data_IF_781572099210
#
_entry.id   IF_781572099210
#
_cell.length_a   1.000
_cell.length_b   1.000
_cell.length_c   1.000
_cell.angle_alpha   90.00
_cell.angle_beta   90.00
_cell.angle_gamma   90.00
#
_symmetry.space_group_name_H-M   'P 1'
#
loop_
_entity.id
_entity.type
_entity.pdbx_description
1 polymer ?
#
# COMPACT_ATOMS: atom_id res chain seq x y z
N UNK A 1 -19.88 26.79 -11.72
CA UNK A 1 -18.78 26.38 -11.12
C UNK A 1 -19.10 27.26 -9.88
N UNK A 2 -18.48 26.38 -9.28
CA UNK A 2 -19.00 27.28 -7.44
C UNK A 2 -17.10 27.78 -7.11
N UNK A 3 -16.78 28.94 -6.41
CA UNK A 3 -15.65 29.46 -6.03
C UNK A 3 -15.58 28.78 -4.46
N UNK A 4 -14.43 27.78 -4.38
CA UNK A 4 -14.30 26.83 -3.51
C UNK A 4 -13.65 28.13 -2.83
N UNK A 5 -14.00 27.85 -1.56
CA UNK A 5 -13.06 29.14 -0.09
C UNK A 5 -11.86 28.57 0.06
N UNK A 6 -10.77 29.38 0.52
CA UNK A 6 -9.21 29.17 1.14
C UNK A 6 -9.72 27.65 1.64
N UNK A 7 -10.19 27.03 2.34
CA UNK A 7 -9.85 26.24 3.00
C UNK A 7 -10.51 25.03 2.55
N UNK A 8 -11.37 25.02 1.15
CA UNK A 8 -12.24 23.95 0.41
C UNK A 8 -10.37 23.98 -0.66
N UNK A 9 -9.88 24.98 -0.42
CA UNK A 9 -8.54 24.93 -1.98
C UNK A 9 -7.60 24.15 -1.40
N UNK A 10 -7.02 24.43 -0.33
CA UNK A 10 -6.06 23.62 1.11
C UNK A 10 -6.17 22.24 1.05
N UNK A 11 -7.43 21.87 0.89
CA UNK A 11 -7.90 20.54 1.00
C UNK A 11 -7.82 19.78 -0.22
N UNK A 12 -8.26 20.34 -1.35
CA UNK A 12 -8.41 19.97 -2.72
C UNK A 12 -6.32 19.90 -3.05
N UNK A 13 -5.59 21.07 -3.00
CA UNK A 13 -4.43 20.82 -3.29
C UNK A 13 -3.26 20.11 -2.16
N UNK A 14 -3.98 19.23 -1.19
CA UNK A 14 -3.38 18.05 -0.38
C UNK A 14 -4.39 16.74 -0.82
N UNK A 15 -5.12 16.74 -1.15
CA UNK A 15 -5.57 15.18 -2.00
C UNK A 15 -5.01 14.53 -2.59
N UNK A 16 -4.48 13.73 -2.18
CA UNK A 16 -3.76 12.26 -2.63
C UNK A 16 -2.20 12.57 -2.20
N UNK A 17 -1.81 13.39 -1.55
CA UNK A 17 -0.50 13.58 -1.37
C UNK A 17 -0.12 12.18 -0.56
N UNK A 18 -1.12 12.07 0.96
CA UNK A 18 -0.85 10.76 1.73
C UNK A 18 -0.62 9.54 0.66
N UNK A 19 -1.55 9.01 -0.03
CA UNK A 19 -1.61 8.21 -0.88
C UNK A 19 -0.50 7.61 -1.59
N UNK A 20 -0.16 8.82 -2.28
CA UNK A 20 0.99 8.61 -3.05
C UNK A 20 2.55 8.44 -2.29
N UNK A 21 2.84 9.20 -1.40
CA UNK A 21 3.27 8.82 -0.08
C UNK A 21 3.62 7.58 0.35
N UNK A 22 2.46 6.65 0.74
CA UNK A 22 1.75 5.48 1.00
C UNK A 22 2.20 4.58 -0.10
N UNK A 23 2.14 4.57 -1.19
CA UNK A 23 1.95 4.19 -2.30
C UNK A 23 4.17 4.13 -2.64
N UNK A 24 4.97 4.65 -2.65
CA UNK A 24 6.23 5.26 -2.75
C UNK A 24 6.80 4.21 -1.69
N UNK A 25 6.36 4.91 0.14
CA UNK A 25 6.85 4.47 1.31
C UNK A 25 6.40 2.54 1.37
N UNK A 26 5.36 2.42 0.42
CA UNK A 26 5.25 1.04 0.72
C UNK A 26 6.09 0.00 -0.50
N UNK A 27 6.38 0.78 -1.99
CA UNK A 27 6.95 0.20 -2.09
C UNK A 27 8.75 0.10 -2.44
N UNK A 28 9.04 0.94 -1.43
CA UNK A 28 10.34 0.73 -0.42
C UNK A 28 10.51 -0.53 0.28
N UNK A 29 9.32 -0.45 0.75
CA UNK A 29 9.04 -1.80 2.27
C UNK A 29 9.23 -3.12 1.56
N UNK A 30 8.32 -3.17 0.34
CA UNK A 30 8.31 -4.58 -0.56
C UNK A 30 9.78 -4.86 -1.20
N UNK A 31 10.46 -4.05 -1.28
CA UNK A 31 11.80 -3.79 -2.39
C UNK A 31 12.93 -4.47 -1.15
N UNK A 32 12.46 -4.25 0.20
CA UNK A 32 13.21 -4.44 1.66
C UNK A 32 13.03 -5.84 1.47
N UNK A 33 11.91 -6.22 1.57
CA UNK A 33 11.04 -7.77 2.10
C UNK A 33 11.54 -8.52 1.17
N UNK A 34 11.82 -8.63 -0.39
CA UNK A 34 12.24 -8.97 -1.73
C UNK A 34 13.32 -9.25 -1.19
N UNK A 35 14.42 -8.36 -1.28
CA UNK A 35 15.80 -8.43 -0.45
C UNK A 35 16.42 -9.15 0.52
N UNK A 36 15.47 -9.00 1.15
CA UNK A 36 15.33 -9.85 2.82
C UNK A 36 15.24 -11.20 2.43
N UNK A 37 13.92 -11.51 1.36
CA UNK A 37 13.72 -12.92 0.96
C UNK A 37 15.17 -13.73 0.72
N UNK A 38 15.39 -12.95 -0.13
CA UNK A 38 16.79 -13.18 -0.87
C UNK A 38 18.36 -13.48 -0.25
N UNK A 39 18.40 -12.79 0.61
CA UNK A 39 18.98 -12.54 1.51
C UNK A 39 18.95 -14.02 2.52
N UNK A 40 18.17 -14.10 2.87
CA UNK A 40 17.48 -15.66 3.85
C UNK A 40 17.80 -16.43 3.26
N UNK A 41 16.67 -16.73 2.17
CA UNK A 41 17.11 -18.30 1.43
C UNK A 41 17.88 -18.34 0.27
N UNK A 42 18.64 -17.63 0.29
CA UNK A 42 19.71 -17.59 -0.82
C UNK A 42 19.23 -17.84 -2.34
N UNK A 43 18.41 -17.72 -2.40
CA UNK A 43 17.09 -17.44 -4.01
C UNK A 43 16.53 -16.41 -4.30
N UNK A 44 16.57 -15.75 -5.22
CA UNK A 44 15.37 -15.03 -5.48
C UNK A 44 14.12 -15.35 -5.64
N UNK A 45 13.43 -13.88 -4.87
CA UNK A 45 11.90 -14.08 -4.52
C UNK A 45 11.03 -14.31 -6.10
N UNK A 46 10.10 -15.76 -5.72
CA UNK A 46 9.62 -16.23 -7.04
C UNK A 46 8.36 -15.06 -7.09
N UNK A 47 7.47 -14.55 -6.28
CA UNK A 47 6.12 -13.42 -6.29
C UNK A 47 7.49 -12.23 -5.45
N UNK A 48 7.13 -11.07 -6.06
CA UNK A 48 7.68 -9.82 -5.29
C UNK A 48 6.51 -9.01 -4.46
N UNK A 49 7.28 -8.69 -3.11
CA UNK A 49 6.09 -8.03 -2.37
C UNK A 49 6.11 -6.67 -3.14
N UNK A 50 6.69 -6.21 -3.76
CA UNK A 50 6.23 -4.61 -3.89
C UNK A 50 4.85 -4.41 -4.27
N UNK A 51 4.53 -4.68 -5.24
CA UNK A 51 3.06 -4.94 -5.06
C UNK A 51 1.65 -4.54 -4.61
N UNK A 52 1.93 -5.65 -3.68
CA UNK A 52 0.95 -5.38 -2.03
C UNK A 52 1.63 -4.77 -1.11
N UNK A 53 3.07 -4.59 -1.08
CA UNK A 53 2.96 -3.22 -0.01
C UNK A 53 2.81 -1.85 -0.86
N UNK A 54 3.35 -1.45 -2.10
CA UNK A 54 2.40 -0.30 -2.65
C UNK A 54 1.01 -0.56 -2.30
N UNK A 55 0.41 -1.16 -2.35
CA UNK A 55 -1.00 -1.31 -2.67
C UNK A 55 -1.53 -1.06 -1.00
N UNK A 56 -0.87 -1.76 -0.22
CA UNK A 56 -0.72 -1.58 0.98
C UNK A 56 -0.68 -0.13 1.66
N UNK A 57 -0.26 0.42 0.86
CA UNK A 57 0.94 2.08 1.78
C UNK A 57 -0.02 3.01 1.11
N UNK A 58 -0.57 2.81 -1.20
CA UNK A 58 -1.51 4.13 -0.97
C UNK A 58 -3.26 3.70 -0.19
N UNK A 59 -3.37 2.61 0.68
CA UNK A 59 -5.05 2.58 1.14
C UNK A 59 -4.41 2.67 2.17
N UNK A 60 -3.35 2.88 3.24
CA UNK A 60 -3.36 3.44 4.33
C UNK A 60 -3.50 5.37 3.92
N UNK A 61 -2.72 5.42 2.86
CA UNK A 61 -2.69 6.63 2.37
C UNK A 61 -4.01 7.72 2.24
N UNK A 62 -4.75 7.07 1.52
CA UNK A 62 -6.11 7.12 1.05
C UNK A 62 -6.88 7.31 2.28
N UNK A 63 -6.57 6.72 3.25
CA UNK A 63 -7.14 6.89 4.93
C UNK A 63 -7.16 7.96 5.27
N UNK A 64 -5.50 8.62 5.38
CA UNK A 64 -5.30 9.85 5.88
C UNK A 64 -5.88 10.51 4.85
N UNK A 65 -5.68 10.83 3.88
CA UNK A 65 -6.15 11.88 2.61
C UNK A 65 -7.87 11.98 2.78
N UNK A 66 -8.42 11.12 3.22
CA UNK A 66 -9.98 10.79 3.71
C UNK A 66 -10.06 11.53 4.67
N UNK A 67 -9.30 11.99 6.54
CA UNK A 67 -9.72 12.32 7.23
C UNK A 67 -8.71 14.00 7.00
N UNK A 68 -7.73 13.78 6.51
CA UNK A 68 -7.00 15.49 6.16
C UNK A 68 -8.33 16.37 5.73
N UNK A 69 -8.98 15.39 4.56
CA UNK A 69 -9.58 16.55 4.11
C UNK A 69 -11.43 16.43 4.78
N UNK A 70 -11.42 16.01 5.53
CA UNK A 70 -12.70 15.88 6.79
C UNK A 70 -13.71 14.94 5.97
N UNK A 71 -13.65 14.21 4.73
CA UNK A 71 -14.23 13.37 4.09
C UNK A 71 -14.31 12.26 3.64
N UNK A 72 -14.93 11.48 4.59
CA UNK A 72 -14.96 10.18 4.62
C UNK A 72 -15.40 9.11 3.37
N UNK A 73 -16.13 10.02 2.24
CA UNK A 73 -16.44 9.21 1.20
C UNK A 73 -15.50 8.02 0.66
N UNK A 74 -14.17 8.58 0.30
CA UNK A 74 -12.86 7.66 0.43
C UNK A 74 -12.87 6.54 0.99
N UNK A 75 -12.57 6.65 2.27
CA UNK A 75 -12.64 5.52 3.36
C UNK A 75 -12.97 4.12 2.75
N UNK A 76 -14.03 4.01 2.89
CA UNK A 76 -14.57 2.42 1.97
C UNK A 76 -13.65 1.77 0.95
N UNK A 77 -13.41 2.85 -0.13
CA UNK A 77 -12.14 2.01 -1.50
C UNK A 77 -11.24 2.00 -0.72
N UNK A 78 -10.91 2.91 0.32
CA UNK A 78 -9.25 2.87 0.48
C UNK A 78 -8.80 1.23 1.28
N UNK A 79 -10.17 1.10 2.05
CA UNK A 79 -10.27 -0.21 3.09
C UNK A 79 -10.11 -1.60 2.23
N UNK A 80 -10.95 -1.00 1.01
CA UNK A 80 -10.36 -2.45 -0.12
C UNK A 80 -9.10 -2.36 -0.80
N UNK A 81 -8.36 -0.75 -0.94
CA UNK A 81 -7.21 -1.13 -1.71
C UNK A 81 -6.18 -1.83 -0.62
N UNK A 82 -6.29 -1.22 0.81
CA UNK A 82 -5.57 -1.83 2.23
C UNK A 82 -6.05 -3.78 1.77
N UNK A 83 -6.94 -3.82 2.01
CA UNK A 83 -7.15 -5.12 2.21
C UNK A 83 -7.02 -6.16 0.73
N UNK A 84 -6.63 -5.70 -0.29
CA UNK A 84 -5.69 -6.03 -1.47
C UNK A 84 -4.50 -6.25 -1.58
N UNK A 85 -4.06 -5.32 -0.68
CA UNK A 85 -2.57 -5.22 -0.59
C UNK A 85 -2.36 -5.93 0.53
N UNK A 86 -2.71 -5.95 1.64
CA UNK A 86 -2.91 -7.24 2.20
C UNK A 86 -2.36 -8.73 2.06
N UNK A 87 -3.99 -9.32 1.15
CA UNK A 87 -3.92 -10.57 0.01
C UNK A 87 -3.02 -10.66 -0.60
N UNK A 88 -2.25 -9.74 -1.30
CA UNK A 88 -0.92 -10.24 -2.16
C UNK A 88 0.35 -10.30 -1.33
N UNK A 89 0.60 -9.56 -0.38
CA UNK A 89 1.69 -9.45 0.73
C UNK A 89 1.53 -10.98 1.28
N UNK A 90 0.55 -11.37 1.74
CA UNK A 90 -0.04 -12.71 1.69
C UNK A 90 0.45 -14.04 0.93
N UNK A 91 -0.21 -13.81 -0.46
CA UNK A 91 -0.38 -14.63 -1.46
C UNK A 91 1.67 -14.29 -2.04
N UNK A 92 2.17 -13.30 -1.67
CA UNK A 92 3.77 -13.82 -2.04
C UNK A 92 4.21 -14.30 -1.17
N UNK A 93 4.22 -14.00 0.06
CA UNK A 93 4.61 -15.11 1.41
C UNK A 93 4.48 -16.67 1.54
N UNK A 94 3.27 -16.77 0.82
CA UNK A 94 2.81 -18.64 0.85
C UNK A 94 3.61 -18.94 -0.75
N UNK A 95 4.00 -18.22 -1.78
CA UNK A 95 4.63 -18.24 -3.09
C UNK A 95 6.38 -18.48 -2.96
N UNK A 96 6.85 -17.95 -1.73
CA UNK A 96 8.29 -17.77 -1.55
C UNK A 96 8.31 -18.55 -0.52
N UNK A 97 7.61 -19.21 0.47
CA UNK A 97 7.59 -20.27 1.14
C UNK A 97 8.40 -21.79 0.69
N UNK A 98 9.22 -22.14 1.51
CA UNK A 98 9.85 -23.57 1.24
C UNK A 98 8.58 -24.44 1.39
N UNK A 99 8.59 -25.30 -0.01
CA UNK A 99 7.79 -26.70 0.39
C UNK A 99 7.96 -27.68 1.41
N UNK A 100 6.70 -27.65 2.13
CA UNK A 100 6.56 -27.92 3.20
C UNK A 100 6.88 -29.19 2.85
N UNK A 101 8.33 -30.24 3.92
CA UNK A 101 8.37 -31.96 3.98
C UNK A 101 7.10 -32.80 4.46
N UNK A 102 6.55 -33.65 3.03
CA UNK A 102 5.70 -34.74 3.61
C UNK A 102 6.07 -34.76 4.69
N UNK A 103 4.88 -34.93 6.07
CA UNK A 103 5.11 -35.45 7.26
C UNK A 103 5.42 -37.17 7.14
#
# INVERSE_FOLDING_TARGET
MRELNSTEIETVSGAGFFSNFGFQLGSAIGNIVDWSTKAISGKAPVASAVAGASNLGTGIGEIVDSIASNSLTGVPQAVQTTGLGITQIVATAVANAPASKPA
#
